data_IF_546841096967
#
_entry.id   IF_546841096967
#
_cell.length_a   1.000
_cell.length_b   1.000
_cell.length_c   1.000
_cell.angle_alpha   90.00
_cell.angle_beta   90.00
_cell.angle_gamma   90.00
#
_symmetry.space_group_name_H-M   'P 1'
#
loop_
_entity.id
_entity.type
_entity.pdbx_description
1 polymer ?
#
# COMPACT_ATOMS: atom_id res chain seq x y z
N UNK A 1 -21.12 80.16 -54.83
CA UNK A 1 -22.63 79.98 -54.13
C UNK A 1 -22.46 79.16 -53.14
N UNK A 2 -22.82 79.80 -51.60
CA UNK A 2 -22.60 78.51 -50.64
C UNK A 2 -24.21 78.00 -50.65
N UNK A 3 -24.32 76.93 -50.63
CA UNK A 3 -25.30 75.80 -50.77
C UNK A 3 -26.00 75.66 -49.38
N UNK A 4 -26.91 76.61 -49.11
CA UNK A 4 -27.10 76.22 -47.39
C UNK A 4 -27.62 74.93 -47.16
N UNK A 5 -26.97 74.65 -45.89
CA UNK A 5 -27.25 74.09 -45.75
C UNK A 5 -28.31 73.27 -45.02
N UNK A 6 -29.48 72.69 -44.82
CA UNK A 6 -30.95 72.56 -44.75
C UNK A 6 -30.56 71.69 -43.06
N UNK A 7 -31.43 72.18 -42.34
CA UNK A 7 -31.63 71.12 -40.96
C UNK A 7 -31.99 69.72 -41.02
N UNK A 8 -32.93 69.32 -42.26
CA UNK A 8 -33.17 68.09 -42.77
C UNK A 8 -31.75 67.28 -42.46
N UNK A 9 -30.79 68.04 -43.58
CA UNK A 9 -29.90 67.05 -43.45
C UNK A 9 -28.70 67.24 -42.48
N UNK A 10 -28.70 67.76 -41.65
CA UNK A 10 -28.02 67.37 -40.69
C UNK A 10 -28.38 66.79 -39.65
N UNK A 11 -29.42 66.67 -39.36
CA UNK A 11 -30.61 65.75 -38.60
C UNK A 11 -30.15 63.90 -39.42
N UNK A 12 -30.22 63.61 -40.53
CA UNK A 12 -29.86 62.51 -41.35
C UNK A 12 -28.62 61.99 -41.40
N UNK A 13 -27.35 63.26 -41.25
CA UNK A 13 -26.13 62.82 -40.86
C UNK A 13 -26.06 62.33 -39.43
N UNK A 14 -26.47 63.17 -38.42
CA UNK A 14 -26.42 62.45 -37.28
C UNK A 14 -27.10 61.09 -36.71
N UNK A 15 -27.67 60.90 -37.78
CA UNK A 15 -28.82 59.51 -37.28
C UNK A 15 -28.13 58.74 -38.31
N UNK A 16 -27.35 58.93 -39.30
CA UNK A 16 -26.35 57.93 -40.09
C UNK A 16 -25.05 57.64 -39.17
N UNK A 17 -24.75 58.84 -38.50
CA UNK A 17 -23.76 58.59 -37.45
C UNK A 17 -23.61 57.62 -35.89
N UNK A 18 -25.11 58.25 -36.27
CA UNK A 18 -25.32 57.45 -34.89
C UNK A 18 -25.49 56.02 -34.93
N UNK A 19 -26.13 55.20 -35.93
CA UNK A 19 -26.42 53.85 -36.65
C UNK A 19 -25.22 53.38 -36.73
N UNK A 20 -24.01 53.83 -37.58
CA UNK A 20 -22.68 53.33 -37.69
C UNK A 20 -21.58 53.81 -36.32
N UNK A 21 -22.47 54.29 -35.50
CA UNK A 21 -21.87 54.18 -33.73
C UNK A 21 -22.48 52.99 -33.29
N UNK A 22 -23.63 52.28 -33.63
CA UNK A 22 -24.16 51.70 -33.00
C UNK A 22 -23.72 50.44 -33.51
N UNK A 23 -23.66 50.20 -34.97
CA UNK A 23 -23.16 48.91 -35.87
C UNK A 23 -21.77 48.81 -35.07
N UNK A 24 -21.28 49.59 -35.05
CA UNK A 24 -19.36 49.33 -34.54
C UNK A 24 -19.76 48.81 -33.03
N UNK A 25 -20.33 49.64 -32.30
CA UNK A 25 -20.31 48.95 -30.63
C UNK A 25 -21.03 47.91 -30.45
N UNK A 26 -22.07 47.08 -30.96
CA UNK A 26 -22.31 45.89 -31.52
C UNK A 26 -21.28 45.06 -31.91
N UNK A 27 -20.82 45.10 -32.87
CA UNK A 27 -19.21 44.41 -33.58
C UNK A 27 -18.42 43.82 -32.26
N UNK A 28 -17.77 45.12 -31.70
CA UNK A 28 -16.78 45.35 -30.64
C UNK A 28 -17.51 44.43 -29.34
N UNK A 29 -18.66 44.41 -29.00
CA UNK A 29 -19.59 43.57 -27.94
C UNK A 29 -19.53 42.21 -28.33
N UNK A 30 -19.51 41.85 -29.55
CA UNK A 30 -19.72 40.39 -30.24
C UNK A 30 -18.16 39.78 -30.08
N UNK A 31 -17.61 40.78 -30.61
CA UNK A 31 -16.12 40.46 -30.83
C UNK A 31 -15.22 39.79 -29.10
N UNK A 32 -15.47 41.01 -28.40
CA UNK A 32 -15.61 41.01 -26.75
C UNK A 32 -16.37 39.48 -26.24
N UNK A 33 -17.45 39.58 -26.83
CA UNK A 33 -18.11 38.17 -26.54
C UNK A 33 -17.30 36.72 -26.72
N UNK A 34 -17.05 36.82 -28.35
CA UNK A 34 -16.63 35.31 -28.55
C UNK A 34 -15.19 35.42 -28.13
N UNK A 35 -14.26 36.59 -27.77
CA UNK A 35 -12.97 36.21 -27.32
C UNK A 35 -13.19 35.92 -25.72
N UNK A 36 -14.31 36.21 -25.01
CA UNK A 36 -14.81 35.88 -23.49
C UNK A 36 -14.69 34.31 -23.88
N UNK A 37 -15.92 33.79 -24.40
CA UNK A 37 -16.13 32.29 -24.79
C UNK A 37 -15.06 31.44 -25.34
N UNK A 38 -14.17 32.17 -25.92
CA UNK A 38 -12.96 31.26 -26.18
C UNK A 38 -12.35 30.96 -25.02
N UNK A 39 -11.85 31.72 -24.23
CA UNK A 39 -11.05 31.57 -22.83
C UNK A 39 -12.04 30.63 -22.02
N UNK A 40 -12.98 31.04 -21.70
CA UNK A 40 -13.88 30.12 -20.67
C UNK A 40 -13.90 28.84 -21.41
N UNK A 41 -13.73 28.37 -22.77
CA UNK A 41 -13.97 27.10 -23.02
C UNK A 41 -12.41 26.30 -23.13
N UNK A 42 -11.62 27.18 -23.23
CA UNK A 42 -10.24 26.82 -23.03
C UNK A 42 -10.28 26.69 -21.34
N UNK A 43 -10.02 27.09 -20.47
CA UNK A 43 -10.45 26.64 -19.11
C UNK A 43 -10.53 25.48 -18.70
N UNK A 44 -12.03 25.02 -18.87
CA UNK A 44 -12.95 24.12 -19.09
C UNK A 44 -11.88 22.81 -19.66
N UNK A 45 -11.47 22.78 -20.80
CA UNK A 45 -10.18 21.80 -20.95
C UNK A 45 -9.36 21.63 -20.04
N UNK A 46 -8.26 22.47 -19.03
CA UNK A 46 -7.32 22.58 -18.65
C UNK A 46 -7.93 21.69 -17.74
N UNK A 47 -9.32 22.23 -16.79
CA UNK A 47 -9.56 21.34 -15.64
C UNK A 47 -10.17 19.96 -15.94
N UNK A 48 -10.79 19.40 -16.82
CA UNK A 48 -10.68 18.12 -17.38
C UNK A 48 -9.41 17.42 -17.75
N UNK A 49 -8.58 17.78 -18.23
CA UNK A 49 -7.13 17.16 -18.59
C UNK A 49 -6.71 17.26 -17.22
N UNK A 50 -6.96 18.16 -16.15
CA UNK A 50 -5.97 18.23 -14.96
C UNK A 50 -6.51 17.04 -14.23
N UNK A 51 -7.76 16.82 -13.88
CA UNK A 51 -8.64 15.88 -13.36
C UNK A 51 -8.53 14.27 -13.97
N UNK A 52 -8.23 14.60 -15.27
CA UNK A 52 -7.78 13.05 -15.68
C UNK A 52 -5.98 12.64 -15.46
N UNK A 53 -5.28 13.40 -15.65
CA UNK A 53 -4.53 13.40 -14.79
C UNK A 53 -3.94 13.15 -13.07
N UNK A 54 -4.97 13.83 -12.67
CA UNK A 54 -4.55 13.57 -11.29
C UNK A 54 -5.38 12.04 -10.66
N UNK A 55 -6.45 11.78 -11.54
CA UNK A 55 -6.85 9.95 -11.42
C UNK A 55 -5.81 9.15 -11.92
N UNK A 56 -5.13 9.17 -13.29
CA UNK A 56 -3.82 8.62 -13.69
C UNK A 56 -3.14 8.05 -12.37
N UNK A 57 -2.63 9.29 -11.70
CA UNK A 57 -1.47 9.60 -11.10
C UNK A 57 -2.28 8.75 -9.82
N UNK A 58 -3.43 8.81 -9.23
CA UNK A 58 -3.82 8.19 -8.16
C UNK A 58 -3.91 6.84 -8.05
N UNK A 59 -4.38 6.40 -9.67
CA UNK A 59 -3.95 4.86 -9.83
C UNK A 59 -2.92 4.03 -10.26
N UNK A 60 -1.94 4.78 -10.62
CA UNK A 60 -0.95 5.09 -10.45
C UNK A 60 0.00 4.28 -8.87
N UNK A 61 -0.53 5.44 -8.13
CA UNK A 61 -0.13 5.12 -6.63
C UNK A 61 -0.59 4.11 -5.59
N UNK A 62 -1.56 3.44 -6.38
CA UNK A 62 -2.52 2.07 -5.80
C UNK A 62 -2.24 1.20 -6.22
N UNK A 63 -1.94 1.27 -7.63
CA UNK A 63 -0.79 0.14 -7.80
C UNK A 63 0.95 -0.43 -8.05
N UNK A 64 1.34 0.93 -7.47
CA UNK A 64 2.57 1.08 -6.24
C UNK A 64 1.92 0.88 -5.32
N UNK A 65 1.68 -0.76 -5.28
CA UNK A 65 2.34 -1.58 -3.82
C UNK A 65 3.58 -1.00 -3.17
N UNK A 66 3.88 -0.52 -1.86
CA UNK A 66 4.88 -0.56 -1.43
C UNK A 66 5.86 -1.31 -1.37
N UNK A 67 6.97 -0.95 -2.54
CA UNK A 67 7.75 -2.38 -2.59
C UNK A 67 8.71 -1.54 -0.65
N UNK A 68 7.73 -2.22 -0.14
CA UNK A 68 8.18 -2.74 1.83
C UNK A 68 9.61 -3.17 1.37
N UNK A 69 10.79 -1.95 1.42
CA UNK A 69 12.25 -2.37 2.10
C UNK A 69 11.47 -3.81 3.35
N UNK A 70 11.75 -4.84 2.36
CA UNK A 70 11.71 -6.19 3.10
C UNK A 70 12.46 -6.00 3.98
N UNK A 71 11.99 -5.44 5.44
CA UNK A 71 12.79 -5.53 6.82
C UNK A 71 13.70 -6.87 6.32
N UNK A 72 14.67 -7.55 6.10
CA UNK A 72 15.75 -8.39 6.34
C UNK A 72 16.03 -8.56 7.64
N UNK A 73 14.83 -9.25 8.09
CA UNK A 73 15.16 -10.02 9.38
C UNK A 73 16.26 -10.76 9.54
N UNK A 74 17.24 -10.71 9.92
CA UNK A 74 18.62 -11.34 10.87
C UNK A 74 18.60 -11.64 11.99
N UNK A 75 18.23 -13.29 12.02
CA UNK A 75 18.40 -13.96 12.75
C UNK A 75 19.57 -14.06 13.91
N UNK A 76 19.00 -13.59 15.01
CA UNK A 76 20.27 -13.39 16.27
C UNK A 76 20.32 -14.53 16.67
N UNK A 77 19.77 -15.61 16.94
CA UNK A 77 20.16 -16.72 17.20
C UNK A 77 20.49 -17.91 15.52
N UNK A 78 21.70 -18.95 16.42
CA UNK A 78 22.01 -19.92 15.81
C UNK A 78 20.87 -20.54 14.81
N UNK A 79 20.81 -20.69 13.49
CA UNK A 79 20.08 -22.08 12.73
C UNK A 79 20.81 -22.90 12.37
N UNK A 80 20.71 -24.39 13.13
CA UNK A 80 21.27 -25.58 12.60
C UNK A 80 20.48 -26.38 11.68
N UNK A 81 21.27 -26.79 10.60
CA UNK A 81 21.02 -27.80 9.42
C UNK A 81 20.79 -29.17 9.90
N UNK A 82 19.98 -29.90 10.33
CA UNK A 82 19.93 -31.51 11.10
C UNK A 82 20.97 -32.26 9.98
N UNK A 83 20.85 -32.30 8.76
CA UNK A 83 21.17 -32.95 7.55
C UNK A 83 22.55 -32.68 6.95
N UNK A 84 23.36 -31.20 7.08
CA UNK A 84 24.18 -30.70 6.80
C UNK A 84 23.57 -30.67 5.80
N UNK A 85 22.97 -30.58 4.42
CA UNK A 85 22.40 -30.35 3.32
C UNK A 85 22.19 -28.89 2.24
N UNK A 86 22.82 -28.08 3.66
CA UNK A 86 22.58 -27.00 3.47
C UNK A 86 21.41 -26.09 3.27
N UNK A 87 20.02 -26.79 3.66
CA UNK A 87 18.75 -26.30 3.65
C UNK A 87 18.67 -24.77 4.41
N UNK A 88 19.37 -24.17 4.81
CA UNK A 88 19.59 -22.64 5.47
C UNK A 88 19.56 -21.75 4.51
N UNK A 89 18.38 -21.50 3.76
CA UNK A 89 18.02 -20.25 2.74
C UNK A 89 18.04 -18.90 3.32
N UNK A 90 17.86 -18.02 2.16
CA UNK A 90 17.35 -16.72 3.16
C UNK A 90 15.96 -16.66 3.85
N UNK A 91 15.36 -17.07 2.94
CA UNK A 91 13.23 -17.27 3.15
C UNK A 91 13.62 -17.82 4.55
N UNK A 92 14.22 -19.09 5.47
CA UNK A 92 14.15 -19.88 6.33
C UNK A 92 14.41 -18.64 7.54
N UNK A 93 15.91 -17.63 7.13
CA UNK A 93 16.70 -16.71 8.08
C UNK A 93 16.00 -15.48 8.24
N UNK A 94 14.92 -15.08 6.88
CA UNK A 94 13.97 -14.50 7.41
C UNK A 94 12.64 -14.61 7.93
N UNK A 95 12.38 -15.75 8.05
CA UNK A 95 10.92 -16.23 9.02
C UNK A 95 11.93 -16.85 10.35
N UNK A 96 12.79 -17.04 10.45
CA UNK A 96 13.30 -17.42 12.22
C UNK A 96 13.88 -16.21 12.96
N UNK A 97 14.64 -14.94 11.97
CA UNK A 97 14.16 -13.25 12.37
C UNK A 97 12.82 -12.78 12.80
N UNK A 98 11.66 -13.27 12.22
CA UNK A 98 10.60 -12.90 12.18
C UNK A 98 10.08 -13.21 13.71
N UNK A 99 10.09 -14.51 13.50
CA UNK A 99 9.25 -15.52 14.96
C UNK A 99 10.37 -14.96 16.13
N UNK A 100 11.67 -14.92 16.03
CA UNK A 100 12.24 -14.08 17.17
C UNK A 100 11.39 -12.72 17.49
N UNK A 101 11.20 -11.92 17.06
CA UNK A 101 10.51 -10.74 17.30
C UNK A 101 9.26 -11.03 17.81
N UNK A 102 8.04 -11.61 16.85
CA UNK A 102 7.28 -12.18 17.62
C UNK A 102 7.14 -13.34 18.94
N UNK A 103 7.64 -13.69 18.62
CA UNK A 103 8.33 -14.49 20.31
C UNK A 103 8.62 -13.44 21.31
N UNK A 104 9.25 -12.42 20.99
CA UNK A 104 9.76 -11.82 22.26
C UNK A 104 9.02 -10.57 22.75
N UNK A 105 7.80 -10.20 21.07
CA UNK A 105 6.83 -9.65 21.41
C UNK A 105 5.44 -10.49 22.92
N UNK A 106 5.54 -11.95 22.75
CA UNK A 106 4.99 -12.31 23.21
C UNK A 106 5.27 -13.13 24.87
N UNK A 107 6.24 -12.35 24.97
CA UNK A 107 7.08 -12.42 26.29
C UNK A 107 7.87 -13.98 26.56
N UNK A 108 8.42 -14.32 25.27
CA UNK A 108 9.24 -15.33 24.93
C UNK A 108 10.49 -15.18 24.16
N UNK A 109 11.70 -15.94 24.69
CA UNK A 109 13.05 -15.91 23.70
C UNK A 109 13.29 -17.14 23.31
N UNK A 110 13.63 -16.79 21.43
CA UNK A 110 13.79 -17.95 20.86
C UNK A 110 15.47 -18.28 21.36
N UNK A 111 15.60 -19.76 21.90
CA UNK A 111 16.92 -20.07 22.27
C UNK A 111 17.66 -20.59 21.08
N UNK A 112 16.90 -21.41 20.14
CA UNK A 112 17.54 -22.11 18.84
C UNK A 112 16.59 -22.59 18.18
N UNK A 113 17.02 -22.28 16.56
CA UNK A 113 16.24 -22.93 15.53
C UNK A 113 16.67 -23.96 14.91
N UNK A 114 16.30 -24.76 14.26
CA UNK A 114 16.78 -25.99 13.62
C UNK A 114 16.11 -26.56 12.60
N UNK A 115 16.49 -26.67 11.43
CA UNK A 115 16.00 -26.92 10.44
C UNK A 115 15.60 -28.93 10.19
N UNK A 116 14.90 -29.27 10.08
CA UNK A 116 14.72 -30.63 9.95
C UNK A 116 15.30 -31.26 8.59
N UNK A 117 15.36 -32.67 9.11
CA UNK A 117 16.47 -33.26 7.52
C UNK A 117 15.67 -33.23 6.50
N UNK A 118 15.85 -33.46 5.68
CA UNK A 118 15.18 -33.43 4.32
C UNK A 118 13.95 -32.26 3.50
N UNK A 119 14.07 -31.39 4.53
CA UNK A 119 13.06 -30.27 4.07
C UNK A 119 13.44 -29.05 4.71
N UNK A 120 12.99 -27.63 3.60
CA UNK A 120 13.17 -26.71 4.04
C UNK A 120 12.18 -25.77 4.12
N UNK A 121 10.92 -26.42 4.68
CA UNK A 121 9.77 -25.56 4.47
C UNK A 121 9.29 -26.12 6.23
N UNK A 122 10.20 -26.44 6.99
CA UNK A 122 9.70 -26.66 8.08
C UNK A 122 10.82 -25.98 9.08
N UNK A 123 10.50 -25.47 10.09
CA UNK A 123 11.87 -25.06 11.07
C UNK A 123 11.17 -25.63 12.48
N UNK A 124 11.76 -26.03 13.52
CA UNK A 124 11.72 -26.22 14.77
C UNK A 124 12.22 -25.17 15.61
N UNK A 125 11.54 -24.86 16.62
CA UNK A 125 11.60 -23.46 17.69
C UNK A 125 11.95 -23.71 19.23
N UNK A 126 13.39 -23.75 19.96
CA UNK A 126 12.73 -23.80 20.95
C UNK A 126 13.05 -22.41 21.72
N UNK A 127 12.67 -22.48 22.64
CA UNK A 127 12.27 -21.35 23.46
C UNK A 127 13.02 -21.52 24.76
N UNK A 128 13.67 -20.15 25.54
CA UNK A 128 13.63 -20.32 26.74
C UNK A 128 13.25 -20.38 27.66
N UNK A 129 13.12 -21.69 28.89
CA UNK A 129 12.34 -21.81 29.94
C UNK A 129 11.31 -22.75 29.60
N UNK A 130 10.59 -23.09 28.08
CA UNK A 130 9.99 -24.13 27.70
C UNK A 130 10.62 -25.45 27.50
N UNK A 131 10.14 -26.49 27.59
CA UNK A 131 10.48 -28.04 27.37
C UNK A 131 10.18 -28.26 26.06
N UNK A 132 8.39 -28.06 25.26
CA UNK A 132 8.76 -28.46 24.01
C UNK A 132 9.19 -27.74 23.04
N UNK A 133 9.90 -28.26 22.19
CA UNK A 133 10.04 -27.40 20.93
C UNK A 133 9.00 -27.54 20.15
N UNK A 134 8.94 -26.48 18.91
CA UNK A 134 7.22 -26.23 18.20
C UNK A 134 7.57 -26.38 16.63
N UNK A 135 7.22 -26.83 15.94
CA UNK A 135 7.21 -27.32 14.58
C UNK A 135 6.26 -26.16 13.85
N UNK A 136 7.06 -25.74 13.22
CA UNK A 136 6.39 -24.25 11.96
C UNK A 136 6.69 -24.37 10.70
N UNK A 137 5.73 -23.98 10.09
CA UNK A 137 5.89 -23.88 8.58
C UNK A 137 6.35 -22.99 7.44
N UNK A 138 7.63 -22.76 7.55
CA UNK A 138 7.99 -21.72 6.50
C UNK A 138 7.14 -21.05 6.15
N UNK A 139 5.89 -21.51 5.23
CA UNK A 139 5.42 -20.51 4.38
C UNK A 139 3.74 -19.95 5.03
N UNK A 140 4.13 -20.34 6.82
CA UNK A 140 2.80 -19.73 7.62
C UNK A 140 3.25 -18.24 7.77
N UNK A 141 2.32 -17.58 8.38
CA UNK A 141 2.29 -16.26 9.01
C UNK A 141 2.78 -16.21 10.37
N UNK A 142 4.22 -16.01 10.74
CA UNK A 142 5.06 -16.11 12.00
C UNK A 142 4.35 -15.67 13.44
N UNK A 143 3.20 -14.62 13.12
CA UNK A 143 2.65 -14.07 14.41
C UNK A 143 1.78 -15.61 14.86
N UNK A 144 1.01 -15.86 13.65
CA UNK A 144 -0.18 -16.41 14.10
C UNK A 144 0.24 -18.16 14.85
N UNK A 145 1.49 -18.46 13.93
CA UNK A 145 2.79 -19.64 15.01
C UNK A 145 3.06 -19.34 15.91
N UNK A 146 3.56 -17.91 16.07
CA UNK A 146 3.85 -17.38 17.71
C UNK A 146 2.92 -17.81 18.96
N UNK A 147 1.79 -17.44 17.76
CA UNK A 147 0.74 -17.17 18.81
C UNK A 147 -0.20 -18.58 19.26
N UNK A 148 0.02 -19.19 18.45
CA UNK A 148 -0.65 -20.73 18.31
C UNK A 148 0.90 -21.57 19.24
N UNK A 149 1.21 -21.33 19.60
CA UNK A 149 2.55 -22.15 20.40
C UNK A 149 2.15 -21.47 21.59
N UNK A 150 2.48 -20.18 21.56
CA UNK A 150 2.04 -19.46 22.72
C UNK A 150 0.53 -20.13 23.94
N UNK A 151 -0.26 -20.32 23.60
CA UNK A 151 -1.53 -20.72 23.46
C UNK A 151 -1.46 -22.16 24.10
N UNK A 152 -0.54 -23.52 23.09
CA UNK A 152 -0.42 -24.31 23.47
C UNK A 152 0.28 -24.52 24.35
N UNK A 153 1.69 -23.67 24.95
CA UNK A 153 2.22 -23.60 26.24
C UNK A 153 1.46 -23.49 27.19
N UNK A 154 0.60 -22.92 27.01
CA UNK A 154 -0.75 -22.19 28.11
C UNK A 154 -1.42 -23.31 28.67
N UNK A 155 -1.90 -23.73 27.50
CA UNK A 155 -2.89 -24.94 27.85
C UNK A 155 -2.37 -26.13 28.71
N UNK A 156 -0.82 -26.58 27.96
CA UNK A 156 -0.40 -28.02 28.66
C UNK A 156 0.28 -27.39 30.05
N UNK A 157 0.95 -26.19 30.46
CA UNK A 157 1.14 -25.87 31.66
C UNK A 157 -0.60 -25.79 33.11
N UNK A 158 -1.60 -25.57 32.23
CA UNK A 158 -2.41 -25.43 32.89
C UNK A 158 -3.58 -26.85 33.29
N UNK A 159 -3.00 -28.07 32.09
CA UNK A 159 -3.29 -29.64 32.15
C UNK A 159 -1.66 -30.34 32.73
N UNK A 160 -1.03 -29.36 33.62
CA UNK A 160 0.34 -30.45 33.92
C UNK A 160 0.99 -31.16 32.44
N UNK A 161 0.56 -31.52 31.75
CA UNK A 161 1.30 -31.77 30.37
C UNK A 161 2.04 -31.68 30.26
N UNK A 162 3.48 -32.42 30.18
CA UNK A 162 4.93 -32.64 29.23
C UNK A 162 4.57 -32.81 28.06
N UNK A 163 5.26 -32.65 26.96
CA UNK A 163 5.16 -32.32 25.73
C UNK A 163 7.09 -32.87 25.08
N UNK A 164 7.00 -33.28 24.20
CA UNK A 164 8.32 -33.57 23.72
C UNK A 164 8.24 -32.10 22.37
N UNK A 165 7.61 -32.19 22.11
CA UNK A 165 6.80 -31.55 20.65
C UNK A 165 5.26 -31.17 20.82
N UNK A 166 5.85 -29.72 20.26
CA UNK A 166 4.22 -28.94 19.91
C UNK A 166 4.09 -29.00 18.12
N UNK A 167 3.36 -29.31 17.36
CA UNK A 167 3.03 -29.23 16.04
C UNK A 167 2.06 -28.38 15.69
N UNK A 168 2.59 -26.92 15.22
CA UNK A 168 1.57 -25.85 14.38
C UNK A 168 1.40 -25.51 13.13
N UNK A 169 2.07 -26.35 12.69
CA UNK A 169 2.31 -26.29 11.04
C UNK A 169 0.83 -25.88 10.23
N UNK A 170 -0.47 -26.41 11.46
CA UNK A 170 -1.53 -26.37 10.46
C UNK A 170 -2.64 -25.24 11.09
N UNK A 171 -3.08 -24.20 10.43
CA UNK A 171 -3.92 -23.44 11.00
C UNK A 171 -5.13 -23.96 11.98
N UNK A 172 -5.35 -22.56 13.26
CA UNK A 172 -6.07 -23.28 13.94
C UNK A 172 -5.93 -24.75 14.42
N UNK A 173 -5.07 -25.54 14.39
CA UNK A 173 -4.95 -26.64 15.17
C UNK A 173 -3.63 -26.88 15.73
N UNK A 174 -3.29 -27.83 16.74
CA UNK A 174 -2.01 -27.76 17.23
C UNK A 174 -2.30 -29.39 17.93
N UNK A 175 -1.10 -30.05 17.42
CA UNK A 175 -1.00 -31.13 18.01
C UNK A 175 0.30 -31.48 18.76
N UNK A 176 -0.02 -32.34 19.69
CA UNK A 176 1.78 -32.64 20.80
C UNK A 176 1.76 -33.98 20.96
N UNK A 177 2.89 -34.37 21.15
CA UNK A 177 3.37 -35.49 21.73
C UNK A 177 3.82 -35.58 22.77
N UNK A 178 3.32 -36.53 23.89
CA UNK A 178 3.52 -36.85 25.29
C UNK A 178 4.97 -36.99 25.80
N UNK A 179 5.11 -36.92 26.37
CA UNK A 179 6.23 -37.57 27.32
C UNK A 179 6.16 -38.77 27.27
#
# INVERSE_FOLDING_TARGET
>A
MKIGQTIVSERERAVSESERMESRRKEEKRKKISIMVFFAGLALVIVVVAGLAMNAVVERKKNELPNQNEKKYQPKVEITDAAGADYITDKIKTTVGMLEEDFLNLGYRVSKAIVPANTAREIDIFLEGVEPFFKIHVDRNTAESAEDAVRMIKHLSKQQKKAIYVDVRIAGRAYYKGQ
#
